data_IF_922847353884
#
_entry.id   IF_922847353884
#
_cell.length_a   1.000
_cell.length_b   1.000
_cell.length_c   1.000
_cell.angle_alpha   90.00
_cell.angle_beta   90.00
_cell.angle_gamma   90.00
#
_symmetry.space_group_name_H-M   'P 1'
#
loop_
_entity.id
_entity.type
_entity.pdbx_description
1 polymer ?
#
# COMPACT_ATOMS: atom_id res chain seq x y z
N UNK A 1 17.01 -3.12 -15.09
CA UNK A 1 17.01 -3.25 -14.61
C UNK A 1 16.46 -2.72 -14.36
N UNK A 2 16.36 -2.97 -14.18
CA UNK A 2 15.82 -3.07 -13.13
C UNK A 2 14.98 -2.27 -12.90
N UNK A 3 14.25 -2.77 -12.67
CA UNK A 3 13.34 -2.61 -11.60
C UNK A 3 12.66 -1.44 -11.56
N UNK A 4 12.51 -0.64 -12.73
CA UNK A 4 12.03 0.50 -12.66
C UNK A 4 10.40 0.72 -11.75
N UNK A 5 9.72 -0.08 -11.81
CA UNK A 5 8.45 -0.28 -11.26
C UNK A 5 8.56 -0.25 -9.43
N UNK A 6 9.63 -0.96 -9.19
CA UNK A 6 10.15 -1.11 -7.81
C UNK A 6 10.31 0.08 -7.33
N UNK A 7 10.99 0.91 -8.36
CA UNK A 7 11.26 2.25 -7.73
C UNK A 7 10.29 3.06 -6.98
N UNK A 8 9.51 2.79 -7.28
CA UNK A 8 8.31 3.57 -6.39
C UNK A 8 7.84 3.30 -5.50
N UNK A 9 8.16 1.94 -4.58
CA UNK A 9 8.15 1.48 -3.52
C UNK A 9 8.98 2.02 -2.73
N UNK A 10 10.03 2.49 -3.10
CA UNK A 10 11.07 3.18 -2.30
C UNK A 10 10.42 4.53 -1.58
N UNK A 11 9.63 5.47 -2.24
CA UNK A 11 9.06 6.54 -2.06
C UNK A 11 7.94 6.23 -0.85
N UNK A 12 7.58 5.01 -0.58
CA UNK A 12 6.84 5.01 0.28
C UNK A 12 7.61 4.66 1.74
N UNK A 13 7.33 5.49 2.95
CA UNK A 13 7.56 4.94 4.47
C UNK A 13 7.26 4.04 4.79
N UNK A 14 7.96 3.72 5.60
CA UNK A 14 7.69 2.29 5.85
C UNK A 14 6.95 2.13 6.42
N UNK A 15 5.80 2.97 7.41
CA UNK A 15 4.40 2.87 7.78
C UNK A 15 3.48 2.38 6.18
N UNK A 16 3.79 3.30 5.24
CA UNK A 16 2.79 3.00 3.73
C UNK A 16 3.31 1.73 3.76
N UNK A 17 4.45 1.42 3.36
CA UNK A 17 4.76 -0.27 3.12
C UNK A 17 4.15 -1.18 3.57
N UNK A 18 3.64 -0.72 4.87
CA UNK A 18 3.20 -1.72 5.82
C UNK A 18 1.89 -1.86 5.47
N UNK A 19 1.44 -0.62 5.35
CA UNK A 19 -0.31 -0.69 4.89
C UNK A 19 -0.72 -1.11 3.61
N UNK A 20 0.42 -1.28 2.70
CA UNK A 20 0.44 -1.28 1.59
C UNK A 20 0.35 -2.78 1.10
N UNK A 21 1.53 -3.48 2.09
CA UNK A 21 1.41 -4.85 1.71
C UNK A 21 0.35 -5.32 2.65
N UNK A 22 -0.12 -5.14 3.27
CA UNK A 22 -1.77 -5.61 3.77
C UNK A 22 -2.82 -5.36 3.11
N UNK A 23 -2.68 -4.16 2.27
CA UNK A 23 -3.73 -4.28 1.23
C UNK A 23 -3.33 -4.93 -0.24
N UNK A 24 -2.54 -5.12 -0.36
CA UNK A 24 -2.04 -6.33 -1.41
C UNK A 24 -2.58 -7.59 -1.21
N UNK A 25 -2.80 -8.25 0.26
CA UNK A 25 -3.16 -8.99 0.56
C UNK A 25 -4.45 -9.08 1.08
N UNK A 26 -5.28 -8.25 0.60
CA UNK A 26 -6.79 -8.74 0.28
C UNK A 26 -6.90 -7.88 1.87
N UNK A 27 -6.67 -7.04 3.00
CA UNK A 27 -7.15 -7.04 4.06
C UNK A 27 -7.79 -5.78 3.98
N UNK A 28 -8.78 -5.59 4.60
CA UNK A 28 -9.88 -4.67 4.73
C UNK A 28 -9.14 -3.13 5.79
N UNK A 29 -9.85 -2.14 5.42
CA UNK A 29 -9.16 -0.81 5.95
C UNK A 29 -9.33 -0.93 6.97
N UNK A 30 -10.79 -1.57 7.41
CA UNK A 30 -11.22 -1.67 8.98
C UNK A 30 -10.21 -2.36 9.79
N UNK A 31 -9.64 -3.77 9.09
CA UNK A 31 -8.71 -4.80 9.83
C UNK A 31 -7.34 -4.51 9.73
N UNK A 32 -6.94 -3.25 8.92
CA UNK A 32 -5.79 -2.66 8.92
C UNK A 32 -5.85 -1.71 10.13
N UNK A 33 -6.48 -1.04 10.08
CA UNK A 33 -6.83 0.05 11.52
C UNK A 33 -6.96 -0.50 12.95
N UNK A 34 -7.39 -2.04 13.18
CA UNK A 34 -7.28 -2.56 14.25
C UNK A 34 -5.93 -2.91 13.98
N UNK A 35 -5.06 -3.90 13.57
CA UNK A 35 -3.91 -4.48 13.48
C UNK A 35 -2.90 -2.93 13.74
N UNK A 36 -2.99 -2.13 13.43
CA UNK A 36 -2.20 -1.34 13.82
C UNK A 36 -2.43 -0.11 14.75
N UNK A 37 -3.54 -0.23 15.38
CA UNK A 37 -3.70 0.27 16.36
C UNK A 37 -4.44 1.77 16.10
N UNK A 38 -5.10 1.83 14.96
CA UNK A 38 -5.49 3.52 14.43
C UNK A 38 -6.66 3.05 14.07
N UNK A 39 -7.12 4.91 13.97
CA UNK A 39 -8.62 4.75 13.23
C UNK A 39 -8.40 4.25 11.58
N UNK A 40 -9.52 3.85 10.96
CA UNK A 40 -10.14 3.77 9.39
C UNK A 40 -9.56 5.09 8.94
N UNK A 41 -9.97 5.90 9.32
CA UNK A 41 -9.38 7.50 8.56
C UNK A 41 -8.10 7.25 8.53
N UNK A 42 -7.23 7.10 8.97
CA UNK A 42 -5.84 7.28 9.12
C UNK A 42 -5.54 5.92 8.16
N UNK A 43 -6.08 5.16 8.24
CA UNK A 43 -5.46 4.08 6.90
C UNK A 43 -5.91 4.51 5.96
N UNK A 44 -7.12 4.84 5.52
CA UNK A 44 -7.64 5.68 4.07
C UNK A 44 -6.57 6.76 3.90
N UNK A 45 -6.31 7.64 4.68
CA UNK A 45 -5.11 8.36 4.11
C UNK A 45 -3.88 7.82 3.77
N UNK A 46 -3.28 7.11 4.72
CA UNK A 46 -2.32 6.58 4.06
C UNK A 46 -2.26 5.33 2.71
N UNK A 47 -3.80 5.03 2.27
CA UNK A 47 -3.77 4.21 0.99
C UNK A 47 -3.81 5.29 -0.34
N UNK A 48 -4.48 6.62 0.19
CA UNK A 48 -3.92 7.60 -0.91
C UNK A 48 -3.15 8.03 -0.90
N UNK A 49 -2.12 8.51 -0.22
CA UNK A 49 -0.63 8.49 -0.04
C UNK A 49 -0.26 7.22 -0.90
N UNK A 50 -0.52 6.53 -0.73
CA UNK A 50 0.28 4.77 -1.45
C UNK A 50 0.01 5.46 -2.95
N UNK A 51 -1.41 5.47 -2.92
CA UNK A 51 -1.69 5.19 -4.28
C UNK A 51 -1.62 6.48 -5.32
N UNK A 52 -1.15 7.65 -4.88
CA UNK A 52 -0.66 8.63 -5.35
C UNK A 52 0.75 8.81 -5.61
N UNK A 53 1.45 7.59 -4.75
CA UNK A 53 3.20 8.00 -5.04
C UNK A 53 3.30 6.64 -5.89
N UNK A 54 2.49 5.56 -5.75
CA UNK A 54 2.96 4.38 -6.81
C UNK A 54 2.43 5.03 -7.95
N UNK A 55 1.61 5.83 -8.32
CA UNK A 55 0.98 6.15 -9.79
C UNK A 55 0.34 5.21 -10.06
N UNK A 56 -0.67 4.52 -9.20
CA UNK A 56 -1.89 3.43 -9.28
C UNK A 56 -3.16 4.10 -9.13
N UNK A 57 -4.22 2.81 -9.83
CA UNK A 57 -5.36 3.67 -9.20
C UNK A 57 -6.29 2.80 -8.74
N UNK A 58 -6.06 1.51 -8.92
CA UNK A 58 -6.92 0.16 -8.13
C UNK A 58 -5.69 -0.89 -7.42
N UNK A 59 -6.66 -1.53 -6.56
CA UNK A 59 -5.69 -2.73 -5.60
C UNK A 59 -5.36 -3.75 -6.59
N UNK A 60 -5.42 -3.94 -7.78
CA UNK A 60 -5.05 -4.83 -8.52
C UNK A 60 -3.63 -4.44 -8.42
N UNK A 61 -3.56 -3.05 -9.12
CA UNK A 61 -2.43 -2.66 -9.22
C UNK A 61 -1.27 -2.81 -7.96
N UNK A 62 -1.45 -2.79 -6.85
CA UNK A 62 -0.88 -2.99 -6.07
C UNK A 62 -0.73 -4.60 -5.67
N UNK A 63 -1.35 -5.24 -6.28
CA UNK A 63 -1.19 -6.43 -6.24
C UNK A 63 -0.06 -6.79 -6.96
N UNK A 64 0.15 -6.61 -8.29
CA UNK A 64 0.99 -6.95 -9.09
C UNK A 64 2.69 -6.32 -8.46
N UNK A 65 2.12 -4.90 -7.69
CA UNK A 65 3.75 -4.74 -7.75
C UNK A 65 4.31 -5.51 -6.24
N UNK A 66 3.44 -5.75 -5.50
CA UNK A 66 3.84 -6.21 -3.97
C UNK A 66 3.79 -8.31 -3.68
N UNK A 67 2.81 -8.73 -5.10
CA UNK A 67 2.82 -10.08 -4.76
C UNK A 67 3.09 -10.67 -5.99
N UNK A 68 4.02 -9.70 -6.76
CA UNK A 68 4.18 -10.30 -7.83
C UNK A 68 5.60 -11.51 -8.05
N UNK A 69 5.78 -12.63 -8.39
CA UNK A 69 6.99 -13.15 -8.03
C UNK A 69 8.73 -12.55 -9.40
#
# INVERSE_FOLDING_TARGET
MESKENSNIDKLSPREKEVANYIANGVSTNDIAKILGVKSNTVSTFRKKIFIKLNIATNVDIYKIFLKD
#
